data_IF_301763021646
#
_entry.id   IF_301763021646
#
_cell.length_a   1.000
_cell.length_b   1.000
_cell.length_c   1.000
_cell.angle_alpha   90.00
_cell.angle_beta   90.00
_cell.angle_gamma   90.00
#
_symmetry.space_group_name_H-M   'P 1'
#
loop_
_entity.id
_entity.type
_entity.pdbx_description
1 polymer ?
#
# COMPACT_ATOMS: atom_id res chain seq x y z
N UNK A 1 5.85 -10.49 32.08
CA UNK A 1 5.23 -9.35 31.50
C UNK A 1 5.54 -9.04 30.28
N UNK A 2 7.09 -8.77 29.91
CA UNK A 2 7.18 -8.30 28.35
C UNK A 2 6.68 -9.24 27.28
N UNK A 3 6.95 -10.74 27.26
CA UNK A 3 6.10 -10.68 26.11
C UNK A 3 4.88 -10.52 26.02
N UNK A 4 3.69 -10.14 26.88
CA UNK A 4 2.67 -9.62 26.55
C UNK A 4 2.19 -8.59 26.25
N UNK A 5 3.02 -7.35 26.68
CA UNK A 5 3.31 -6.18 26.21
C UNK A 5 3.96 -5.94 24.71
N UNK A 6 4.56 -7.05 24.35
CA UNK A 6 5.33 -7.19 23.01
C UNK A 6 4.35 -7.39 22.08
N UNK A 7 3.80 -8.44 22.13
CA UNK A 7 2.63 -8.70 21.84
C UNK A 7 1.15 -8.18 21.36
N UNK A 8 1.10 -7.43 22.46
CA UNK A 8 0.02 -6.07 22.94
C UNK A 8 0.02 -5.36 21.56
N UNK A 9 1.40 -4.64 21.50
CA UNK A 9 1.67 -3.82 20.53
C UNK A 9 1.81 -4.19 19.60
N UNK A 10 2.58 -5.07 18.54
CA UNK A 10 2.37 -5.63 17.37
C UNK A 10 1.23 -5.61 16.69
N UNK A 11 0.11 -6.56 17.68
CA UNK A 11 -1.20 -6.16 17.18
C UNK A 11 -1.74 -5.20 17.39
N UNK A 12 -1.80 -4.30 18.18
CA UNK A 12 -2.19 -3.10 17.90
C UNK A 12 -1.68 -1.94 16.31
N UNK A 13 -0.36 -2.86 16.60
CA UNK A 13 0.31 -1.65 15.29
C UNK A 13 -0.01 -2.63 13.66
N UNK A 14 -0.10 -3.83 14.14
CA UNK A 14 -0.55 -3.96 12.61
C UNK A 14 -2.60 -4.16 12.35
N UNK A 15 -3.33 -4.15 13.14
CA UNK A 15 -4.64 -3.96 13.41
C UNK A 15 -4.89 -2.03 12.81
N UNK A 16 -3.83 -1.31 13.40
CA UNK A 16 -3.98 -0.21 12.67
C UNK A 16 -3.66 0.29 11.68
N UNK A 17 -2.64 -0.63 11.37
CA UNK A 17 -2.53 -0.22 9.51
C UNK A 17 -3.31 -0.92 8.92
N UNK A 18 -3.59 -2.11 9.14
CA UNK A 18 -4.90 -2.50 8.44
C UNK A 18 -5.89 -2.24 8.25
N UNK A 19 -6.65 -0.96 9.35
CA UNK A 19 -7.28 -0.52 9.46
C UNK A 19 -7.26 0.90 8.47
N UNK A 20 -5.90 1.45 9.07
CA UNK A 20 -5.61 2.77 8.12
C UNK A 20 -5.63 2.47 6.17
N UNK A 21 -5.18 1.37 5.85
CA UNK A 21 -5.41 0.93 4.46
C UNK A 21 -6.75 0.64 4.23
N UNK A 22 -7.86 0.26 4.97
CA UNK A 22 -9.13 -0.48 4.52
C UNK A 22 -9.52 1.19 4.49
N UNK A 23 -9.48 2.04 5.25
CA UNK A 23 -10.59 3.32 5.33
C UNK A 23 -9.42 4.63 4.59
N UNK A 24 -8.55 4.19 3.89
CA UNK A 24 -8.09 5.09 3.20
C UNK A 24 -7.88 4.98 2.02
N UNK A 25 -8.37 3.70 1.14
CA UNK A 25 -8.93 3.37 0.25
C UNK A 25 -8.08 3.18 -1.61
N UNK A 26 -7.35 3.41 -1.04
CA UNK A 26 -5.81 3.34 -2.54
C UNK A 26 -5.21 2.56 -2.00
N UNK A 27 -4.51 1.79 -3.03
CA UNK A 27 -3.65 0.32 -2.75
C UNK A 27 -2.56 1.32 -3.04
N UNK A 28 -1.50 0.64 -1.95
CA UNK A 28 -0.45 1.23 -2.06
C UNK A 28 0.34 1.57 -3.09
N UNK A 29 0.32 2.71 -3.36
CA UNK A 29 1.33 2.64 -4.85
C UNK A 29 2.08 2.45 -5.07
N UNK A 30 2.28 1.49 -6.26
CA UNK A 30 3.22 0.33 -6.74
C UNK A 30 4.19 1.38 -7.21
N UNK A 31 5.41 0.97 -8.00
CA UNK A 31 6.41 1.66 -8.02
C UNK A 31 5.91 2.33 -9.74
N UNK A 32 4.60 2.44 -10.27
CA UNK A 32 4.06 3.18 -11.89
C UNK A 32 3.18 4.48 -11.35
N UNK A 33 2.86 4.49 -9.67
CA UNK A 33 1.96 5.50 -8.76
C UNK A 33 2.59 6.80 -8.64
N UNK A 34 3.89 6.91 -8.57
CA UNK A 34 4.68 8.28 -8.43
C UNK A 34 4.87 8.75 -9.96
N UNK A 35 4.90 8.12 -11.25
CA UNK A 35 4.70 8.36 -12.05
C UNK A 35 3.12 8.86 -12.89
N UNK A 36 2.67 8.63 -12.07
CA UNK A 36 0.99 9.63 -12.63
C UNK A 36 1.36 11.02 -12.49
N UNK A 37 1.72 11.44 -11.37
CA UNK A 37 1.76 13.07 -10.95
C UNK A 37 2.45 13.95 -11.74
N UNK A 38 3.78 13.11 -12.64
CA UNK A 38 3.88 13.54 -13.57
C UNK A 38 3.53 13.59 -14.79
N UNK A 39 2.93 15.09 -15.01
CA UNK A 39 1.88 14.85 -16.45
C UNK A 39 2.47 14.77 -17.22
N UNK A 40 2.46 13.77 -18.30
CA UNK A 40 3.35 13.66 -19.65
C UNK A 40 3.98 12.21 -19.96
N UNK A 41 2.36 11.38 -20.00
CA UNK A 41 2.79 10.26 -20.77
C UNK A 41 3.01 8.97 -20.40
N UNK A 42 3.33 8.57 -19.13
CA UNK A 42 4.51 7.24 -18.93
C UNK A 42 3.72 6.08 -18.40
N UNK A 43 2.61 5.88 -17.85
CA UNK A 43 1.52 4.73 -17.55
C UNK A 43 1.99 3.85 -18.56
N UNK A 44 2.01 4.57 -20.02
CA UNK A 44 2.07 3.25 -20.98
C UNK A 44 3.20 3.06 -21.09
N UNK A 45 4.43 3.42 -20.38
CA UNK A 45 6.00 2.44 -20.26
C UNK A 45 5.99 1.77 -19.25
N UNK A 46 5.27 1.79 -17.99
CA UNK A 46 5.41 0.93 -17.15
C UNK A 46 5.47 -0.75 -17.34
N UNK A 47 6.37 -1.43 -17.71
CA UNK A 47 6.74 -2.52 -18.01
C UNK A 47 5.68 -3.37 -17.75
N UNK A 48 5.18 -3.50 -16.53
CA UNK A 48 4.19 -4.19 -15.35
C UNK A 48 2.73 -3.70 -15.83
N UNK A 49 2.44 -3.40 -16.47
CA UNK A 49 0.76 -2.30 -16.73
C UNK A 49 -0.02 -3.23 -16.69
N UNK A 50 0.28 -4.54 -17.64
CA UNK A 50 -0.69 -5.58 -18.02
C UNK A 50 -1.17 -6.89 -16.77
N UNK A 51 -0.09 -6.41 -15.94
CA UNK A 51 -0.26 -7.28 -14.61
C UNK A 51 -1.18 -7.12 -13.29
N UNK A 52 -1.29 -5.75 -13.33
CA UNK A 52 -2.08 -4.98 -12.14
C UNK A 52 -3.12 -4.64 -12.66
N UNK A 53 -3.59 -4.70 -13.44
CA UNK A 53 -5.38 -4.23 -13.79
C UNK A 53 -6.25 -5.64 -13.40
N UNK A 54 -6.30 -6.42 -12.64
CA UNK A 54 -6.86 -7.49 -11.98
C UNK A 54 -7.40 -7.06 -10.57
N UNK A 55 -7.57 -6.12 -10.00
CA UNK A 55 -8.49 -5.71 -8.86
C UNK A 55 -9.21 -4.76 -8.94
#
# INVERSE_FOLDING_TARGET
>A
MELVLSIAIVVLAATGLATGLMLMGKPPQTSCGGLDCIGGGQCAACPRRGEAHHD
#
